data_IF_805124410518
#
_entry.id   IF_805124410518
#
_cell.length_a   1.000
_cell.length_b   1.000
_cell.length_c   1.000
_cell.angle_alpha   90.00
_cell.angle_beta   90.00
_cell.angle_gamma   90.00
#
_symmetry.space_group_name_H-M   'P 1'
#
loop_
_entity.id
_entity.type
_entity.pdbx_description
1 polymer ?
#
# COMPACT_ATOMS: atom_id res chain seq x y z
N UNK A 1 9.45 -62.64 4.37
CA UNK A 1 8.37 -63.32 3.53
C UNK A 1 7.33 -62.31 4.14
N UNK A 2 7.12 -61.62 2.52
CA UNK A 2 5.35 -60.75 2.14
C UNK A 2 5.56 -59.53 2.97
N UNK A 3 5.85 -58.25 2.72
CA UNK A 3 4.36 -57.38 2.38
C UNK A 3 4.67 -56.58 0.73
N UNK A 4 3.84 -57.17 0.11
CA UNK A 4 3.80 -56.26 -0.94
C UNK A 4 2.74 -55.61 -0.47
N UNK A 5 2.01 -54.21 -0.75
CA UNK A 5 1.31 -53.70 -1.69
C UNK A 5 1.28 -52.53 -2.05
N UNK A 6 1.19 -52.44 -3.73
CA UNK A 6 1.33 -51.12 -4.50
C UNK A 6 0.24 -50.10 -4.12
N UNK A 7 0.56 -48.63 -3.85
CA UNK A 7 -0.37 -47.62 -4.65
C UNK A 7 0.42 -46.53 -4.89
N UNK A 8 0.74 -46.34 -6.43
CA UNK A 8 1.29 -44.98 -6.78
C UNK A 8 -0.43 -44.23 -7.13
N UNK A 9 -0.76 -43.21 -6.91
CA UNK A 9 -1.16 -42.68 -8.25
C UNK A 9 -0.76 -41.15 -7.49
N UNK A 10 -0.84 -40.06 -7.89
CA UNK A 10 -0.29 -38.34 -8.16
C UNK A 10 -1.88 -37.66 -8.22
N UNK A 11 -1.60 -36.79 -7.75
CA UNK A 11 -2.29 -35.51 -7.95
C UNK A 11 -2.30 -34.53 -6.91
N UNK A 12 -0.97 -33.54 -6.87
CA UNK A 12 -0.89 -32.42 -6.13
C UNK A 12 -1.19 -31.11 -7.48
N UNK A 13 -2.47 -30.87 -7.49
CA UNK A 13 -3.26 -29.79 -7.89
C UNK A 13 -2.83 -28.45 -7.05
N UNK A 14 -1.70 -27.58 -6.43
CA UNK A 14 -1.93 -26.91 -5.94
C UNK A 14 -2.80 -25.69 -6.53
N UNK A 15 -3.90 -25.81 -7.33
CA UNK A 15 -4.74 -24.33 -7.42
C UNK A 15 -6.34 -24.14 -7.24
N UNK A 16 -6.51 -24.56 -5.53
CA UNK A 16 -7.15 -23.92 -5.60
C UNK A 16 -7.30 -22.73 -5.03
N UNK A 17 -7.64 -21.24 -5.68
CA UNK A 17 -8.17 -19.95 -5.63
C UNK A 17 -9.07 -20.09 -5.08
N UNK A 18 -9.58 -20.03 -4.02
CA UNK A 18 -11.08 -19.84 -3.09
C UNK A 18 -11.35 -18.46 -3.52
N UNK A 19 -12.84 -17.98 -4.12
CA UNK A 19 -12.63 -16.66 -3.87
C UNK A 19 -12.87 -16.04 -2.61
N UNK A 20 -12.42 -14.87 -1.92
CA UNK A 20 -12.34 -14.26 -1.26
C UNK A 20 -13.84 -14.31 -1.02
N UNK A 21 -14.58 -14.85 -0.15
CA UNK A 21 -16.25 -14.28 -0.23
C UNK A 21 -16.38 -12.85 0.23
N UNK A 22 -16.71 -12.38 -0.63
CA UNK A 22 -17.50 -10.39 -0.36
C UNK A 22 -18.09 -10.47 0.63
N UNK A 23 -18.54 -11.32 1.69
CA UNK A 23 -19.44 -11.19 2.64
C UNK A 23 -19.34 -11.15 4.06
N UNK A 24 -18.43 -10.58 4.46
CA UNK A 24 -18.26 -10.09 5.76
C UNK A 24 -17.55 -8.68 6.62
N UNK A 25 -17.35 -8.01 5.27
CA UNK A 25 -16.65 -6.82 5.56
C UNK A 25 -17.47 -5.26 5.00
N UNK A 26 -18.96 -5.82 5.53
CA UNK A 26 -19.97 -4.43 5.41
C UNK A 26 -19.66 -4.23 6.62
N UNK A 27 -19.38 -3.86 7.25
CA UNK A 27 -19.27 -3.07 9.03
C UNK A 27 -18.63 -1.82 8.99
N UNK A 28 -19.44 -0.92 8.36
CA UNK A 28 -19.86 0.83 8.17
C UNK A 28 -18.83 1.04 7.76
N UNK A 29 -19.04 1.36 6.25
CA UNK A 29 -17.98 2.10 5.48
C UNK A 29 -18.80 3.37 5.88
N UNK A 30 -17.68 4.55 6.49
CA UNK A 30 -17.62 5.60 7.05
C UNK A 30 -17.20 6.33 5.50
N UNK A 31 -18.15 7.21 4.95
CA UNK A 31 -18.00 8.00 3.94
C UNK A 31 -18.02 9.16 4.11
N UNK A 32 -16.69 9.40 4.93
CA UNK A 32 -16.56 10.83 4.96
C UNK A 32 -15.99 11.15 4.06
N UNK A 33 -16.10 12.40 3.52
CA UNK A 33 -15.51 13.33 2.22
C UNK A 33 -13.83 13.49 2.84
N UNK A 34 -13.08 13.08 1.49
CA UNK A 34 -11.15 13.19 1.76
C UNK A 34 -11.20 14.66 1.47
N UNK A 35 -10.67 15.49 1.88
CA UNK A 35 -10.12 16.46 1.64
C UNK A 35 -8.26 16.80 1.56
N UNK A 36 -7.86 16.88 0.34
CA UNK A 36 -6.18 16.55 -0.23
C UNK A 36 -5.98 18.29 -0.01
N UNK A 37 -5.16 18.60 0.79
CA UNK A 37 -3.71 19.49 0.74
C UNK A 37 -3.04 20.01 -0.50
N UNK A 38 -3.57 21.24 -1.26
CA UNK A 38 -2.64 21.42 -2.81
C UNK A 38 -1.28 20.89 -2.66
N UNK A 39 -0.30 20.84 -1.88
CA UNK A 39 0.93 20.77 -1.81
C UNK A 39 0.90 18.71 -1.79
N UNK A 40 -0.04 18.51 -0.88
CA UNK A 40 0.28 16.77 -1.00
C UNK A 40 -0.15 16.48 -2.41
N UNK A 41 -1.38 16.83 -2.59
CA UNK A 41 -1.96 16.16 -4.31
C UNK A 41 -0.81 16.60 -5.23
N UNK A 42 -0.35 17.53 -5.23
CA UNK A 42 1.34 18.10 -6.42
C UNK A 42 2.23 16.92 -6.05
N UNK A 43 2.47 17.01 -4.84
CA UNK A 43 3.21 15.54 -4.31
C UNK A 43 2.95 14.05 -5.34
N UNK A 44 1.61 13.93 -4.67
CA UNK A 44 1.09 12.66 -4.80
C UNK A 44 1.04 12.73 -6.91
N UNK A 45 0.44 13.66 -7.51
CA UNK A 45 0.70 13.47 -9.51
C UNK A 45 2.10 13.20 -9.56
N UNK A 46 3.28 14.54 -9.10
CA UNK A 46 4.13 14.68 -9.65
C UNK A 46 4.86 13.06 -9.37
N UNK A 47 5.05 12.35 -8.56
CA UNK A 47 5.98 11.44 -7.81
C UNK A 47 5.13 9.88 -9.00
N UNK A 48 3.86 10.29 -9.41
CA UNK A 48 3.18 9.01 -10.20
C UNK A 48 3.73 9.42 -11.43
N UNK A 49 3.73 10.69 -11.80
CA UNK A 49 4.21 11.41 -13.51
C UNK A 49 5.71 10.59 -13.66
N UNK A 50 6.51 10.88 -12.70
CA UNK A 50 7.47 9.82 -13.07
C UNK A 50 8.08 8.91 -13.63
N UNK A 51 6.91 8.11 -13.10
CA UNK A 51 6.52 6.66 -13.37
C UNK A 51 5.82 5.57 -14.21
N UNK A 52 4.70 6.75 -14.31
CA UNK A 52 3.68 6.40 -14.94
C UNK A 52 3.38 8.26 -15.93
N UNK A 53 3.44 7.81 -17.31
CA UNK A 53 3.48 9.02 -17.84
C UNK A 53 3.47 8.91 -19.64
N UNK A 54 3.46 9.34 -20.51
CA UNK A 54 3.52 8.76 -21.85
C UNK A 54 4.37 8.47 -22.85
N UNK A 55 5.40 8.92 -21.91
CA UNK A 55 6.50 8.96 -22.49
C UNK A 55 7.19 7.58 -21.92
N UNK A 56 6.32 7.02 -21.04
CA UNK A 56 6.91 5.79 -20.77
C UNK A 56 5.39 4.37 -21.35
N UNK A 57 6.11 3.39 -22.38
CA UNK A 57 4.66 2.48 -22.36
C UNK A 57 4.11 1.71 -21.03
N UNK A 58 2.93 2.00 -21.29
CA UNK A 58 1.87 1.21 -19.91
C UNK A 58 2.66 0.01 -19.31
N UNK A 59 3.17 -0.77 -20.55
CA UNK A 59 3.66 -2.16 -20.13
C UNK A 59 4.56 -2.26 -18.90
N UNK A 60 5.57 -0.77 -18.86
CA UNK A 60 6.34 -0.27 -18.15
C UNK A 60 5.89 0.36 -17.31
N UNK A 61 4.99 0.65 -16.69
CA UNK A 61 4.36 1.83 -15.90
C UNK A 61 4.96 0.79 -14.84
N UNK A 62 5.42 1.50 -13.37
CA UNK A 62 5.53 0.87 -11.98
C UNK A 62 4.48 1.67 -11.43
N UNK A 63 4.19 1.07 -10.19
CA UNK A 63 3.38 0.89 -9.40
C UNK A 63 4.34 1.31 -8.35
N UNK A 64 3.89 2.42 -7.64
CA UNK A 64 4.68 3.57 -6.05
C UNK A 64 4.04 3.34 -4.98
N UNK A 65 4.10 3.66 -3.90
CA UNK A 65 3.49 3.72 -2.33
C UNK A 65 4.06 5.07 -2.03
N UNK A 66 3.53 5.70 -1.01
CA UNK A 66 3.66 6.59 -0.18
C UNK A 66 3.33 6.75 1.03
N UNK A 67 3.19 7.80 1.87
CA UNK A 67 2.63 7.86 3.31
C UNK A 67 2.02 8.80 3.14
N UNK A 68 0.82 9.20 3.70
CA UNK A 68 -0.27 10.36 3.84
C UNK A 68 -0.49 10.80 5.07
N UNK A 69 -0.08 11.77 5.43
CA UNK A 69 -0.06 11.97 6.92
C UNK A 69 -1.35 13.00 6.87
N UNK A 70 -2.23 13.07 8.00
CA UNK A 70 -3.52 14.70 8.23
C UNK A 70 -3.73 13.77 9.84
N UNK A 71 -5.04 14.18 9.43
CA UNK A 71 -6.36 13.87 10.72
C UNK A 71 -7.64 14.08 10.25
N UNK A 72 -8.36 13.11 10.65
CA UNK A 72 -9.40 13.27 11.03
C UNK A 72 -11.01 13.92 11.79
N UNK A 73 -11.95 14.41 11.67
CA UNK A 73 -13.01 15.00 12.53
C UNK A 73 -14.18 14.36 11.88
N UNK A 74 -15.48 14.34 12.37
CA UNK A 74 -16.89 13.99 12.65
C UNK A 74 -17.33 13.91 11.25
N UNK A 75 -16.57 14.95 10.32
CA UNK A 75 -17.07 15.32 9.25
C UNK A 75 -16.45 14.04 7.78
N UNK A 76 -14.86 15.25 8.35
CA UNK A 76 -14.27 14.86 7.00
C UNK A 76 -12.75 14.04 7.69
N UNK A 77 -12.01 13.50 6.08
CA UNK A 77 -10.65 13.04 6.42
C UNK A 77 -9.56 14.43 5.78
N UNK A 78 -8.84 14.73 6.47
CA UNK A 78 -7.68 16.14 6.16
C UNK A 78 -6.23 15.16 5.93
N UNK A 79 -5.97 15.13 4.25
CA UNK A 79 -4.87 15.08 4.03
C UNK A 79 -3.46 16.20 3.81
N UNK A 80 -2.65 16.12 5.05
CA UNK A 80 -1.98 17.11 4.89
C UNK A 80 -0.95 17.24 4.07
N UNK A 81 -0.15 16.17 4.08
CA UNK A 81 1.08 15.85 3.82
C UNK A 81 1.37 14.48 2.67
N UNK A 82 2.08 14.44 1.66
CA UNK A 82 2.31 13.15 1.07
C UNK A 82 4.21 13.14 0.75
N UNK A 83 4.44 11.68 1.02
CA UNK A 83 5.58 11.41 1.68
C UNK A 83 5.94 10.01 0.58
N UNK A 84 6.31 10.52 -0.43
CA UNK A 84 6.67 8.68 -1.52
C UNK A 84 7.77 7.98 -0.75
N UNK A 85 7.03 6.56 -0.74
CA UNK A 85 8.34 5.67 -0.36
C UNK A 85 9.12 5.09 -1.95
N UNK A 86 10.63 5.90 -2.16
CA UNK A 86 11.02 5.41 -2.76
C UNK A 86 12.14 4.14 -2.84
N UNK A 87 12.32 3.08 -3.64
CA UNK A 87 13.10 2.15 -3.65
C UNK A 87 13.47 2.33 -5.19
N UNK A 88 15.13 1.83 -4.62
CA UNK A 88 16.15 1.28 -5.89
C UNK A 88 15.74 0.81 -6.89
N UNK A 89 15.76 1.13 -7.91
CA UNK A 89 15.73 0.71 -9.76
C UNK A 89 14.59 -0.49 -9.82
N UNK A 90 14.56 -1.48 -8.88
CA UNK A 90 13.71 -2.74 -8.91
C UNK A 90 12.25 -2.41 -8.88
N UNK A 91 11.31 -3.34 -9.93
CA UNK A 91 9.99 -3.31 -9.88
C UNK A 91 8.96 -3.68 -9.16
N UNK A 92 9.57 -4.45 -7.93
CA UNK A 92 8.71 -4.41 -6.95
C UNK A 92 9.11 -3.96 -5.25
N UNK A 93 7.91 -3.48 -5.09
CA UNK A 93 8.01 -2.75 -3.40
C UNK A 93 8.50 -3.71 -2.70
N UNK A 94 9.85 -4.31 -2.54
CA UNK A 94 9.78 -4.77 -1.12
C UNK A 94 10.20 -3.60 0.06
N UNK A 95 9.35 -3.75 0.75
CA UNK A 95 9.89 -2.97 2.51
C UNK A 95 11.19 -3.37 3.05
N UNK A 96 12.00 -3.04 2.60
CA UNK A 96 12.96 -3.31 3.68
C UNK A 96 13.25 -1.95 4.86
N UNK A 97 14.27 -2.27 5.51
CA UNK A 97 14.91 -1.53 6.76
C UNK A 97 14.41 -0.41 6.82
N UNK A 98 15.05 0.05 5.66
CA UNK A 98 15.26 2.04 5.55
C UNK A 98 13.92 2.21 5.08
N UNK A 99 13.12 2.01 4.57
CA UNK A 99 11.62 2.48 4.85
C UNK A 99 10.91 2.58 6.32
N UNK A 100 11.34 1.29 7.54
CA UNK A 100 10.31 1.44 8.82
C UNK A 100 11.58 2.62 9.34
N UNK A 101 12.62 2.82 9.45
CA UNK A 101 13.01 4.08 9.80
C UNK A 101 12.82 5.20 9.08
N UNK A 102 12.55 5.23 7.71
CA UNK A 102 11.73 6.72 6.99
C UNK A 102 10.24 6.92 7.45
N UNK A 103 9.56 6.10 8.05
CA UNK A 103 8.43 6.05 8.37
C UNK A 103 8.56 6.11 9.92
N UNK A 104 9.65 5.78 10.60
CA UNK A 104 9.83 6.37 11.91
C UNK A 104 10.36 7.75 12.59
N UNK A 105 11.07 8.09 11.47
CA UNK A 105 11.30 9.63 11.10
C UNK A 105 10.00 10.29 10.74
N UNK A 106 9.33 10.06 9.66
CA UNK A 106 8.14 10.86 9.45
C UNK A 106 7.45 10.88 10.90
N UNK A 107 6.98 9.69 11.65
CA UNK A 107 6.52 9.77 12.62
C UNK A 107 6.89 10.58 14.06
N UNK A 108 8.54 11.17 14.40
CA UNK A 108 8.40 11.47 15.25
C UNK A 108 8.80 13.08 14.93
N UNK A 109 8.81 13.56 13.84
CA UNK A 109 8.37 14.55 13.32
C UNK A 109 6.97 15.14 13.52
N UNK A 110 6.33 14.42 13.34
CA UNK A 110 4.61 14.63 13.50
C UNK A 110 4.04 14.96 15.15
N UNK A 111 5.07 13.92 15.82
CA UNK A 111 4.78 13.89 17.30
C UNK A 111 5.90 15.65 17.75
N UNK A 112 6.84 16.18 17.45
CA UNK A 112 7.18 17.00 17.72
C UNK A 112 6.90 18.53 17.00
N UNK A 113 5.71 18.27 15.89
CA UNK A 113 4.85 19.59 15.49
C UNK A 113 3.14 19.46 16.07
N UNK A 114 3.67 18.83 17.12
CA UNK A 114 2.09 18.76 18.01
C UNK A 114 0.95 17.81 17.16
N UNK A 115 1.61 17.09 16.44
CA UNK A 115 0.57 16.87 15.36
C UNK A 115 -0.18 15.40 15.60
N UNK A 116 0.57 14.74 16.77
CA UNK A 116 0.23 13.27 16.75
C UNK A 116 -0.50 12.71 17.10
N UNK A 117 -1.61 12.70 15.82
CA UNK A 117 -2.86 11.86 16.11
C UNK A 117 -3.03 11.48 14.49
N UNK A 118 -2.52 10.02 14.09
CA UNK A 118 -2.80 9.75 13.01
C UNK A 118 -3.26 8.50 13.24
N UNK A 119 -4.41 7.68 12.36
CA UNK A 119 -5.29 6.76 12.52
C UNK A 119 -4.77 5.85 11.84
#
# INVERSE_FOLDING_TARGET
>A
MTEEFEKRNPDKDENSHEPISDSETESARNNKPVIINAEAYKNIILYASRYANQSIPSKDWKEIYGILTGYADDDFVFVKNSYPLTFGHDTDVQLDERHYVFISEIEEMLYGEGNGHFM
#
